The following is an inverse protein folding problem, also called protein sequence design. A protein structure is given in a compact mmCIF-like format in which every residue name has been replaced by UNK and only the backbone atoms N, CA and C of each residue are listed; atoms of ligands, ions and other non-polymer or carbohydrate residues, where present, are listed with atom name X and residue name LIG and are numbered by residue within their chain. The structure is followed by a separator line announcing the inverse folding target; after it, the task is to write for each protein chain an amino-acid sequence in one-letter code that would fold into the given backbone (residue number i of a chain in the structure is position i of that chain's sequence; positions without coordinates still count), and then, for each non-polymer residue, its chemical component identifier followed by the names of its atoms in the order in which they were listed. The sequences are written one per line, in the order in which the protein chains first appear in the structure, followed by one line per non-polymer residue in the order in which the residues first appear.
data_IF_001944572456
#
_entry.id   IF_001944572456
#
_cell.length_a   1.000
_cell.length_b   1.000
_cell.length_c   1.000
_cell.angle_alpha   90.00
_cell.angle_beta   90.00
_cell.angle_gamma   90.00
#
_symmetry.space_group_name_H-M   'P 1'
#
loop_
_entity.id
_entity.type
_entity.pdbx_description
1 polymer ?
#
# COMPACT_ATOMS: atom_id res chain seq x y z
N UNK A 1 20.97 6.59 -42.80
CA UNK A 1 20.24 7.48 -42.58
C UNK A 1 18.58 6.89 -43.60
N UNK A 2 17.65 6.67 -42.63
CA UNK A 2 16.25 6.47 -43.51
C UNK A 2 15.26 7.33 -43.43
N UNK A 3 15.32 8.37 -42.89
CA UNK A 3 14.48 9.68 -42.39
C UNK A 3 15.10 11.21 -43.04
N UNK A 4 13.99 11.63 -43.53
CA UNK A 4 14.12 12.81 -44.33
C UNK A 4 13.57 13.58 -43.19
N UNK A 5 14.61 14.76 -42.33
CA UNK A 5 13.79 15.79 -41.91
C UNK A 5 13.20 15.17 -40.55
N UNK A 6 13.41 14.61 -39.46
CA UNK A 6 12.89 13.85 -39.01
C UNK A 6 12.61 14.65 -37.46
N UNK A 7 11.09 14.92 -36.75
CA UNK A 7 10.51 15.59 -36.11
C UNK A 7 11.12 15.03 -34.61
N UNK A 8 12.11 15.79 -33.83
CA UNK A 8 12.46 14.88 -32.59
C UNK A 8 11.65 15.28 -31.85
N UNK A 9 11.27 14.84 -30.98
CA UNK A 9 10.58 14.72 -29.87
C UNK A 9 11.35 14.23 -28.66
N UNK A 10 11.61 15.58 -27.96
CA UNK A 10 11.95 14.92 -26.62
C UNK A 10 11.30 14.79 -25.23
N UNK A 11 11.24 13.10 -25.42
CA UNK A 11 10.39 13.36 -24.38
C UNK A 11 11.04 13.13 -22.96
N UNK A 12 10.36 13.78 -21.86
CA UNK A 12 11.45 14.67 -19.91
C UNK A 12 11.42 13.24 -19.91
N UNK A 13 13.06 13.33 -19.42
CA UNK A 13 14.10 11.75 -18.87
C UNK A 13 12.92 11.35 -18.04
N UNK A 14 12.78 9.90 -17.84
CA UNK A 14 12.15 8.86 -17.21
C UNK A 14 12.43 9.06 -16.01
N UNK A 15 13.83 10.37 -15.71
CA UNK A 15 14.80 9.81 -14.04
C UNK A 15 13.42 11.28 -13.23
N UNK A 16 12.40 11.67 -13.56
CA UNK A 16 11.82 12.56 -12.51
C UNK A 16 10.83 11.44 -12.10
N UNK A 17 10.99 11.46 -11.07
CA UNK A 17 10.08 10.59 -9.58
C UNK A 17 8.86 11.28 -9.77
N UNK A 18 7.27 10.51 -9.91
CA UNK A 18 6.61 11.20 -10.26
C UNK A 18 6.25 12.51 -9.07
N UNK A 19 5.57 13.29 -9.26
CA UNK A 19 5.20 14.27 -8.97
C UNK A 19 3.75 13.70 -7.78
N UNK A 20 4.04 13.46 -6.55
CA UNK A 20 3.10 12.88 -5.28
C UNK A 20 3.80 11.57 -5.06
N UNK A 21 4.89 10.99 -4.75
CA UNK A 21 5.12 9.87 -4.54
C UNK A 21 6.14 10.24 -3.37
N UNK A 22 5.71 9.87 -1.91
CA UNK A 22 6.76 9.80 -0.54
C UNK A 22 7.80 8.35 -0.63
N UNK A 23 9.37 8.44 -0.45
CA UNK A 23 9.89 7.41 -0.47
C UNK A 23 10.93 7.74 0.71
N UNK A 24 10.91 6.39 0.92
CA UNK A 24 11.37 6.16 2.74
C UNK A 24 12.92 4.88 1.90
N UNK A 25 13.46 5.41 3.48
CA UNK A 25 14.71 3.95 3.01
C UNK A 25 14.60 3.45 4.44
N UNK A 26 15.14 2.08 4.96
CA UNK A 26 14.55 1.47 6.03
C UNK A 26 16.29 0.78 6.02
N UNK A 27 16.89 0.79 6.74
CA UNK A 27 18.12 0.27 7.03
C UNK A 27 17.86 -1.23 7.80
N UNK A 28 18.20 -2.34 7.42
CA UNK A 28 18.00 -3.54 7.65
C UNK A 28 18.75 -4.78 7.24
N UNK A 29 19.32 -5.39 7.84
CA UNK A 29 20.34 -6.41 7.61
C UNK A 29 19.47 -7.52 6.86
N UNK A 30 20.36 -8.50 6.05
CA UNK A 30 19.35 -9.57 5.43
C UNK A 30 18.29 -10.66 6.82
N UNK A 31 18.85 -10.64 8.06
CA UNK A 31 18.56 -11.48 8.90
C UNK A 31 16.82 -10.71 9.57
N UNK A 32 17.12 -9.27 9.29
CA UNK A 32 15.89 -8.20 9.84
C UNK A 32 15.19 -7.71 8.67
N UNK A 33 15.07 -8.00 7.41
CA UNK A 33 14.61 -7.33 6.64
C UNK A 33 12.80 -8.02 6.47
N UNK A 34 12.91 -9.56 6.83
CA UNK A 34 11.52 -9.69 6.89
C UNK A 34 10.37 -9.46 7.82
N UNK A 35 11.30 -9.10 9.21
CA UNK A 35 10.76 -8.90 10.38
C UNK A 35 10.29 -7.09 10.37
N UNK A 36 11.10 -5.99 9.68
CA UNK A 36 11.28 -4.96 9.03
C UNK A 36 9.86 -4.98 7.93
N UNK A 37 9.93 -5.56 7.18
CA UNK A 37 9.09 -5.44 6.26
C UNK A 37 7.70 -6.02 6.65
N UNK A 38 7.39 -6.68 7.73
CA UNK A 38 5.88 -7.19 8.69
C UNK A 38 5.50 -6.25 9.01
N UNK A 39 6.21 -5.78 9.93
CA UNK A 39 6.62 -4.09 11.11
C UNK A 39 5.47 -2.86 10.28
N UNK A 40 6.57 -2.65 8.97
CA UNK A 40 5.94 -1.57 8.22
C UNK A 40 4.82 -1.98 7.50
N UNK A 41 4.12 -3.15 7.06
CA UNK A 41 3.28 -3.18 6.44
C UNK A 41 2.26 -3.24 7.50
N UNK A 42 2.29 -3.69 8.58
CA UNK A 42 1.32 -3.68 9.68
C UNK A 42 0.73 -2.26 9.94
N UNK A 43 2.43 -1.15 10.03
CA UNK A 43 1.90 0.49 10.54
C UNK A 43 1.27 1.30 9.30
N UNK A 44 1.32 0.75 8.01
CA UNK A 44 0.49 1.15 6.72
C UNK A 44 -0.70 0.87 6.76
N UNK A 45 -1.41 1.78 6.11
CA UNK A 45 -3.04 1.21 5.72
C UNK A 45 -3.09 0.75 4.55
N UNK A 46 -2.14 -0.25 4.05
CA UNK A 46 -2.00 -0.68 3.15
C UNK A 46 -3.35 -1.03 2.53
N UNK A 47 -3.17 -0.83 0.80
CA UNK A 47 -5.18 -0.78 0.22
C UNK A 47 -4.86 -1.68 -0.93
N UNK A 48 -3.15 -1.98 -1.99
CA UNK A 48 -2.99 -2.62 -2.55
C UNK A 48 -1.24 -2.20 -2.52
N UNK A 49 -0.17 -2.81 -2.40
CA UNK A 49 1.03 -2.78 -2.79
C UNK A 49 1.71 -3.93 -3.77
N UNK A 50 2.82 -3.73 -4.28
CA UNK A 50 3.94 -5.03 -4.73
C UNK A 50 5.20 -4.42 -3.89
N UNK A 51 5.63 -5.89 -4.18
CA UNK A 51 6.71 -6.11 -3.09
C UNK A 51 7.71 -6.95 -4.33
N UNK A 52 8.89 -6.14 -4.63
CA UNK A 52 10.29 -6.27 -5.92
C UNK A 52 11.13 -7.20 -4.75
N UNK A 53 11.76 -7.80 -4.86
CA UNK A 53 13.05 -9.21 -4.81
C UNK A 53 13.66 -8.85 -6.13
N UNK A 54 15.39 -8.97 -6.14
CA UNK A 54 16.11 -8.76 -7.22
C UNK A 54 16.10 -10.33 -7.71
N UNK A 55 15.61 -11.67 -6.40
CA UNK A 55 15.82 -12.87 -6.23
C UNK A 55 14.28 -13.74 -6.74
N UNK A 56 14.77 -14.75 -7.68
CA UNK A 56 13.52 -15.78 -7.24
C UNK A 56 13.26 -16.31 -5.71
N UNK A 57 14.20 -16.89 -5.22
CA UNK A 57 14.23 -17.40 -4.43
C UNK A 57 13.82 -16.70 -2.75
N UNK A 58 14.08 -15.27 -3.47
CA UNK A 58 14.18 -14.03 -1.85
C UNK A 58 11.94 -13.94 -2.06
N UNK A 59 11.82 -13.98 -3.27
CA UNK A 59 9.90 -13.81 -3.83
C UNK A 59 9.38 -15.06 -2.74
N UNK A 60 9.81 -16.10 -3.29
CA UNK A 60 9.03 -17.40 -2.52
C UNK A 60 9.27 -17.35 -0.94
N UNK A 61 10.35 -16.42 -0.71
CA UNK A 61 10.54 -16.74 0.96
C UNK A 61 9.90 -15.95 1.34
N UNK A 62 9.78 -14.37 0.81
CA UNK A 62 8.49 -13.28 1.32
C UNK A 62 7.33 -13.98 1.67
N UNK A 63 6.84 -14.31 0.23
CA UNK A 63 5.66 -14.72 -0.34
C UNK A 63 5.13 -15.65 1.25
N UNK A 64 5.98 -16.90 1.14
CA UNK A 64 5.92 -17.95 2.24
C UNK A 64 5.60 -17.23 3.80
N UNK A 65 6.57 -16.19 3.83
CA UNK A 65 6.36 -15.52 5.08
C UNK A 65 5.44 -14.94 5.46
N UNK A 66 5.18 -13.62 4.85
CA UNK A 66 3.82 -13.22 4.52
C UNK A 66 2.43 -13.97 4.90
N UNK A 67 2.37 -15.11 3.91
CA UNK A 67 1.13 -16.00 3.90
C UNK A 67 1.16 -16.69 4.97
N UNK A 68 2.28 -16.97 6.11
CA UNK A 68 1.93 -17.50 7.28
C UNK A 68 2.01 -16.53 8.69
N UNK A 69 1.77 -14.71 7.98
CA UNK A 69 1.51 -13.94 8.56
C UNK A 69 -0.02 -13.17 8.70
N UNK A 70 -0.84 -13.95 7.89
CA UNK A 70 -2.08 -13.80 7.67
C UNK A 70 -2.13 -12.83 6.34
N UNK A 71 -1.40 -12.58 5.70
CA UNK A 71 -1.41 -11.33 4.32
C UNK A 71 -2.00 -12.09 3.52
N UNK A 72 -2.73 -11.65 2.85
CA UNK A 72 -3.42 -11.93 1.23
C UNK A 72 -2.51 -11.50 0.06
N UNK A 73 -0.99 -12.66 0.02
CA UNK A 73 -0.31 -12.69 -1.31
C UNK A 73 -0.31 -13.52 -1.97
N UNK A 74 0.01 -13.47 -3.24
CA UNK A 74 0.60 -14.03 -4.28
C UNK A 74 1.93 -13.61 -4.56
N UNK A 75 2.55 -14.37 -5.64
CA UNK A 75 3.65 -14.27 -5.83
C UNK A 75 3.59 -14.19 -7.47
N UNK A 76 4.99 -13.55 -8.34
CA UNK A 76 5.19 -13.47 -9.73
C UNK A 76 6.32 -14.09 -9.98
N UNK A 77 6.80 -14.81 -10.64
CA UNK A 77 8.68 -14.44 -10.75
C UNK A 77 8.61 -15.91 -12.23
N UNK A 78 10.03 -15.86 -13.01
CA UNK A 78 9.81 -16.50 -14.21
C UNK A 78 9.42 -17.99 -13.93
N UNK A 79 10.16 -18.30 -13.24
CA UNK A 79 9.92 -20.29 -13.41
C UNK A 79 8.47 -20.34 -13.30
N UNK A 80 7.54 -19.79 -12.96
CA UNK A 80 5.95 -19.69 -12.79
C UNK A 80 5.41 -20.39 -14.49
N UNK A 81 4.76 -20.98 -14.14
CA UNK A 81 3.80 -21.31 -15.36
C UNK A 81 3.22 -20.39 -15.81
N UNK A 82 2.24 -19.81 -17.37
CA UNK A 82 1.79 -18.93 -17.58
C UNK A 82 0.62 -19.31 -17.13
N UNK A 83 -0.19 -20.11 -16.66
CA UNK A 83 -1.61 -19.88 -15.87
C UNK A 83 -1.43 -19.82 -14.88
N UNK A 84 0.13 -20.39 -14.04
CA UNK A 84 -0.44 -19.95 -12.54
C UNK A 84 -0.07 -18.36 -12.25
N UNK A 85 0.77 -17.69 -13.78
CA UNK A 85 0.63 -16.15 -13.91
C UNK A 85 0.10 -15.68 -13.37
N UNK A 86 -0.95 -15.81 -14.75
CA UNK A 86 -2.29 -15.21 -15.07
C UNK A 86 -3.25 -15.27 -13.76
N UNK A 87 -3.01 -16.46 -13.24
CA UNK A 87 -4.59 -16.65 -12.04
C UNK A 87 -3.65 -15.55 -10.45
N UNK A 88 -2.26 -15.48 -10.40
CA UNK A 88 -1.92 -14.67 -9.46
C UNK A 88 -2.37 -13.17 -9.88
N UNK A 89 -2.23 -13.15 -10.91
CA UNK A 89 -2.26 -11.31 -11.60
C UNK A 89 -4.10 -11.17 -11.45
N UNK A 90 -4.76 -11.80 -11.94
CA UNK A 90 -6.16 -12.09 -11.95
C UNK A 90 -6.55 -11.95 -10.33
N UNK A 91 -5.72 -12.74 -9.32
CA UNK A 91 -6.01 -12.10 -7.81
C UNK A 91 -5.61 -10.78 -7.40
N UNK A 92 -4.99 -10.81 -7.69
CA UNK A 92 -4.05 -9.53 -7.05
C UNK A 92 -5.32 -8.56 -7.72
N UNK A 93 -5.51 -8.54 -8.97
CA UNK A 93 -6.27 -7.35 -9.79
C UNK A 93 -8.15 -6.77 -9.40
N UNK A 94 -8.26 -8.60 -8.72
CA UNK A 94 -9.88 -8.67 -8.50
C UNK A 94 -9.48 -7.97 -6.87
N UNK A 95 -8.31 -8.11 -6.09
CA UNK A 95 -8.46 -7.76 -4.85
C UNK A 95 -8.95 -8.77 -3.73
N UNK A 96 -8.70 -10.41 -4.56
CA UNK A 96 -8.80 -11.05 -3.75
C UNK A 96 -7.15 -11.52 -3.05
N UNK A 97 -5.82 -10.60 -3.64
CA UNK A 97 -4.80 -10.81 -2.70
C UNK A 97 -4.63 -8.95 -2.62
N UNK A 98 -4.01 -8.76 -1.53
CA UNK A 98 -3.65 -7.14 -1.48
C UNK A 98 -2.12 -6.98 -1.47
N UNK A 99 -1.16 -8.30 -1.82
CA UNK A 99 0.24 -7.52 -1.86
C UNK A 99 0.90 -9.09 -2.90
N UNK A 100 1.03 -8.24 -4.19
CA UNK A 100 2.44 -8.84 -5.33
C UNK A 100 3.53 -8.52 -5.27
N UNK A 101 4.25 -9.81 -4.72
CA UNK A 101 5.47 -9.85 -4.57
C UNK A 101 6.22 -10.87 -5.76
N UNK A 102 7.23 -10.00 -6.48
CA UNK A 102 7.83 -9.78 -7.88
C UNK A 102 9.00 -9.81 -8.02
N UNK A 103 9.44 -10.18 -9.35
CA UNK A 103 10.72 -9.81 -9.69
C UNK A 103 10.33 -8.50 -10.80
N UNK A 104 11.56 -7.57 -10.96
CA UNK A 104 11.70 -6.53 -12.00
C UNK A 104 10.74 -7.51 -13.44
N UNK A 105 11.45 -8.34 -14.29
CA UNK A 105 10.94 -9.25 -15.35
C UNK A 105 9.59 -9.32 -15.27
N UNK A 106 9.37 -10.00 -14.41
CA UNK A 106 8.19 -10.90 -14.08
C UNK A 106 6.86 -9.73 -14.37
N UNK A 107 7.09 -8.03 -13.67
CA UNK A 107 6.02 -7.53 -13.19
C UNK A 107 6.08 -6.09 -14.43
N UNK A 108 7.46 -6.62 -15.45
CA UNK A 108 7.76 -5.52 -16.32
C UNK A 108 6.70 -6.08 -17.36
N UNK A 109 6.27 -5.21 -18.26
CA UNK A 109 4.80 -5.48 -19.22
C UNK A 109 3.36 -5.30 -18.78
N UNK A 110 3.52 -5.90 -17.01
CA UNK A 110 2.11 -5.73 -16.59
C UNK A 110 1.35 -4.62 -16.19
N UNK A 111 -0.05 -4.54 -16.88
CA UNK A 111 -0.73 -3.35 -16.12
C UNK A 111 -1.50 -3.14 -14.82
N UNK A 112 0.16 -2.76 -13.94
CA UNK A 112 0.05 -3.05 -12.53
C UNK A 112 -0.04 -1.37 -12.29
N UNK A 113 -1.11 -0.58 -11.53
CA UNK A 113 -0.73 0.88 -11.46
C UNK A 113 -1.81 1.44 -10.40
N UNK A 114 -1.09 2.70 -9.80
CA UNK A 114 -2.11 3.49 -8.74
C UNK A 114 -1.80 2.51 -7.67
N UNK A 115 -1.24 1.72 -7.17
CA UNK A 115 -0.88 1.05 -6.17
C UNK A 115 -1.16 2.23 -5.35
N UNK A 116 -1.47 1.69 -3.94
CA UNK A 116 -0.92 2.77 -2.45
C UNK A 116 0.76 2.30 -2.35
N UNK A 117 1.27 1.70 -2.24
CA UNK A 117 2.56 1.34 -1.55
C UNK A 117 3.32 0.51 -2.73
N UNK A 118 4.84 0.84 -2.67
CA UNK A 118 5.79 -0.07 -3.36
C UNK A 118 6.82 -0.08 -2.16
N UNK A 119 7.36 -1.49 -1.90
CA UNK A 119 8.22 -1.90 -1.09
C UNK A 119 9.16 -2.69 -2.13
N UNK A 120 10.67 -1.96 -2.10
CA UNK A 120 11.51 -2.66 -2.67
C UNK A 120 12.35 -3.89 -1.21
N UNK A 121 11.87 -4.81 -1.47
CA UNK A 121 13.02 -5.82 -0.37
C UNK A 121 14.50 -6.15 -0.59
N UNK A 122 14.89 -5.58 -2.10
CA UNK A 122 15.91 -5.52 -2.35
C UNK A 122 16.49 -3.95 -3.31
N UNK A 123 17.37 -3.74 -2.67
CA UNK A 123 17.58 -2.29 -3.39
C UNK A 123 18.16 -2.61 -4.91
N UNK A 124 17.06 -2.08 -6.15
CA UNK A 124 17.13 -2.65 -7.66
C UNK A 124 19.31 -2.03 -7.74
N UNK A 125 19.73 -3.29 -8.89
CA UNK A 125 20.43 -3.30 -9.42
C UNK A 125 20.99 -2.37 -10.29
N UNK A 126 20.15 -1.58 -10.58
CA UNK A 126 20.08 -0.54 -12.03
C UNK A 126 19.18 0.80 -11.13
N UNK A 127 19.83 2.09 -10.97
CA UNK A 127 19.41 3.23 -10.71
C UNK A 127 17.74 3.20 -11.37
N UNK A 128 17.79 3.04 -13.22
CA UNK A 128 16.47 3.42 -13.60
C UNK A 128 14.93 2.20 -13.17
N UNK A 129 15.97 0.94 -12.47
CA UNK A 129 14.33 0.07 -12.41
C UNK A 129 13.79 0.85 -10.86
N UNK A 130 14.81 1.44 -9.96
CA UNK A 130 14.50 2.42 -8.96
C UNK A 130 12.75 3.38 -9.45
N UNK A 131 13.21 3.50 -10.48
CA UNK A 131 12.29 5.08 -10.86
C UNK A 131 10.96 4.36 -11.27
N UNK A 132 11.22 3.00 -12.53
CA UNK A 132 9.99 1.80 -12.86
C UNK A 132 9.16 1.67 -11.92
N UNK A 133 10.20 0.80 -10.31
CA UNK A 133 9.23 0.30 -9.75
C UNK A 133 8.27 1.48 -8.53
N UNK A 134 9.19 2.04 -8.37
CA UNK A 134 8.51 3.13 -7.37
C UNK A 134 7.21 3.59 -8.20
N UNK A 135 6.92 3.99 -9.52
CA UNK A 135 6.29 4.50 -11.03
C UNK A 135 4.94 4.08 -11.25
N UNK A 136 4.67 2.92 -10.17
CA UNK A 136 3.66 1.62 -10.20
C UNK A 136 2.71 2.44 -9.02
N UNK A 137 3.51 3.96 -8.31
CA UNK A 137 2.45 4.34 -7.34
C UNK A 137 1.99 5.82 -7.90
N UNK A 138 2.16 6.33 -6.88
CA UNK A 138 1.73 7.94 -7.38
C UNK A 138 0.97 8.32 -9.13
N UNK A 139 -0.13 7.68 -9.23
CA UNK A 139 -0.41 8.02 -10.59
C UNK A 139 -1.42 8.53 -10.54
N UNK A 140 -1.99 9.53 -11.72
CA UNK A 140 -3.50 10.08 -11.83
C UNK A 140 -3.70 10.96 -10.74
N UNK A 141 -3.03 12.06 -9.95
CA UNK A 141 -3.04 12.58 -9.34
C UNK A 141 -3.33 12.25 -7.70
N UNK A 142 -2.78 10.35 -7.69
CA UNK A 142 -2.99 10.36 -6.33
C UNK A 142 -1.40 10.25 -5.47
N UNK A 143 -1.68 10.17 -4.45
CA UNK A 143 -0.20 10.29 -3.50
C UNK A 143 0.03 8.66 -3.60
N UNK A 144 1.41 8.25 -3.53
CA UNK A 144 1.62 6.96 -2.94
C UNK A 144 2.92 7.26 -1.80
N UNK A 145 3.32 5.74 -1.40
CA UNK A 145 4.64 5.71 -0.65
C UNK A 145 5.59 4.96 -1.45
N UNK A 146 6.56 4.86 -1.55
CA UNK A 146 7.65 4.06 -1.54
C UNK A 146 8.68 3.51 -0.59
N UNK A 147 8.75 2.62 -0.11
CA UNK A 147 9.99 2.40 0.67
C UNK A 147 10.92 1.04 0.72
N UNK A 148 12.12 1.05 0.18
CA UNK A 148 13.36 0.38 -0.15
C UNK A 148 13.95 0.05 1.10
N UNK A 149 14.31 -1.52 1.33
CA UNK A 149 15.07 -1.88 2.55
C UNK A 149 16.48 -2.24 1.77
N UNK A 150 17.50 -1.38 2.58
CA UNK A 150 19.09 -1.80 2.50
C UNK A 150 19.74 -1.75 3.34
N UNK A 151 21.03 -2.21 3.32
CA UNK A 151 21.91 -2.64 4.24
C UNK A 151 23.27 -2.05 3.69
N UNK A 152 24.31 -2.41 4.38
CA UNK A 152 25.59 -1.37 4.33
C UNK A 152 26.14 -1.64 3.19
N UNK A 153 25.79 -3.04 2.42
CA UNK A 153 26.60 -3.02 0.89
C UNK A 153 25.52 -2.85 0.07
N UNK A 154 24.25 -2.10 0.37
CA UNK A 154 23.70 -1.15 -0.68
C UNK A 154 23.86 0.08 -0.08
N UNK A 155 24.90 1.10 -0.23
CA UNK A 155 24.80 2.30 0.13
C UNK A 155 25.75 2.87 -1.21
N UNK A 156 26.44 2.64 -1.53
CA UNK A 156 26.46 2.96 -2.81
C UNK A 156 25.73 2.81 -4.23
N UNK A 157 24.67 1.75 -4.32
CA UNK A 157 23.28 1.88 -4.88
C UNK A 157 22.68 2.60 -4.58
N UNK A 158 22.06 3.09 -3.56
CA UNK A 158 20.92 3.66 -2.70
C UNK A 158 22.20 5.42 -3.33
N UNK A 159 23.11 6.19 -3.08
CA UNK A 159 23.29 6.78 -3.79
C UNK A 159 23.48 7.41 -5.09
N UNK A 160 23.32 5.85 -5.69
CA UNK A 160 23.24 6.31 -7.43
C UNK A 160 21.53 6.41 -7.51
N UNK A 161 21.06 5.69 -7.06
CA UNK A 161 19.84 6.15 -6.69
C UNK A 161 18.94 7.78 -6.68
N UNK A 162 19.68 8.19 -5.64
CA UNK A 162 19.60 9.46 -5.25
C UNK A 162 20.45 10.97 -6.12
N UNK A 163 21.42 10.26 -6.69
CA UNK A 163 21.94 11.35 -7.98
C UNK A 163 21.02 11.24 -9.00
N UNK A 164 20.14 10.07 -9.93
CA UNK A 164 19.46 10.09 -10.81
C UNK A 164 18.26 10.64 -10.43
N UNK A 165 17.81 10.36 -9.50
CA UNK A 165 16.47 11.05 -9.31
C UNK A 165 16.83 12.59 -8.45
N UNK A 166 17.86 12.81 -8.18
CA UNK A 166 18.39 14.47 -8.16
C UNK A 166 17.38 14.88 -6.22
N UNK A 167 17.07 13.79 -5.98
CA UNK A 167 16.51 14.26 -4.20
C UNK A 167 17.52 13.19 -3.15
N UNK A 168 17.19 13.66 -2.55
CA UNK A 168 17.42 12.56 -0.64
C UNK A 168 16.44 11.62 -0.46
N UNK A 169 16.43 10.76 -0.18
CA UNK A 169 15.45 9.89 -0.07
C UNK A 169 15.49 9.98 1.69
N UNK A 170 14.45 9.98 2.31
CA UNK A 170 14.47 10.27 4.16
C UNK A 170 14.51 9.00 4.61
N UNK A 171 14.90 8.76 5.85
CA UNK A 171 15.41 7.27 6.44
C UNK A 171 14.20 7.39 7.24
N UNK A 172 13.38 5.91 7.22
CA UNK A 172 11.78 5.77 8.56
C UNK A 172 12.71 5.75 9.12
N UNK A 173 11.84 6.43 10.44
CA UNK A 173 12.23 6.21 11.74
C UNK A 173 10.75 5.38 12.14
N UNK A 174 10.57 4.49 12.45
CA UNK A 174 9.48 3.90 13.10
C UNK A 174 9.43 3.84 14.78
N UNK A 175 9.96 4.60 15.40
CA UNK A 175 9.90 5.17 16.61
C UNK A 175 8.88 6.61 16.35
N UNK A 176 8.73 7.55 15.45
CA UNK A 176 8.06 8.36 15.33
C UNK A 176 6.63 7.99 15.10
N UNK A 177 6.04 7.23 14.39
CA UNK A 177 4.70 6.58 13.94
C UNK A 177 4.14 6.35 15.64
N UNK A 178 4.54 5.90 16.48
CA UNK A 178 3.85 6.22 17.78
C UNK A 178 3.45 6.92 18.89
N UNK A 179 4.62 8.17 18.25
CA UNK A 179 3.53 9.50 18.97
C UNK A 179 3.08 10.48 18.70
N UNK A 180 2.68 10.35 17.43
CA UNK A 180 1.92 10.88 17.19
C UNK A 180 0.27 10.65 17.95
N UNK A 181 -0.03 11.35 18.67
CA UNK A 181 -1.72 10.94 19.51
C UNK A 181 -3.08 11.18 18.07
N UNK A 182 -3.30 10.67 17.63
CA UNK A 182 -5.05 10.64 16.89
C UNK A 182 -5.49 11.81 17.61
N UNK A 183 -4.93 13.36 17.21
CA UNK A 183 -5.97 14.49 17.97
C UNK A 183 -5.68 15.83 16.20
N UNK A 184 -6.03 15.31 15.37
CA UNK A 184 -6.72 15.92 14.49
C UNK A 184 -8.18 16.15 14.19
N UNK A 185 -9.56 16.76 14.80
CA UNK A 185 -10.41 17.75 14.49
C UNK A 185 -11.19 18.20 15.50
N UNK A 186 -10.26 19.15 15.78
CA UNK A 186 -11.60 20.05 16.83
C UNK A 186 -11.30 21.85 16.20
N UNK A 187 -11.68 22.03 15.06
CA UNK A 187 -11.94 23.51 14.70
C UNK A 187 -12.70 23.75 15.78
N UNK A 188 -12.04 24.57 16.42
CA UNK A 188 -12.01 26.44 17.52
C UNK A 188 -13.19 27.09 16.76
N UNK A 189 -14.56 26.74 16.90
CA UNK A 189 -15.75 27.57 16.80
C UNK A 189 -15.89 28.49 18.15
N UNK A 190 -15.10 30.06 18.06
CA UNK A 190 -15.51 30.64 19.29
C UNK A 190 -16.70 31.57 19.12
N UNK A 191 -18.08 30.86 19.41
CA UNK A 191 -18.74 31.93 19.70
C UNK A 191 -19.10 32.49 21.00
N UNK A 192 -18.63 33.22 21.15
CA UNK A 192 -19.38 34.29 22.46
C UNK A 192 -20.49 34.38 22.14
N UNK A 193 -21.24 33.52 23.40
CA UNK A 193 -22.65 34.37 23.67
C UNK A 193 -22.92 33.67 25.17
N UNK A 194 -22.92 34.82 26.14
CA UNK A 194 -23.93 35.12 27.52
C UNK A 194 -24.67 34.58 27.70
N UNK A 195 -25.17 33.71 28.22
CA UNK A 195 -26.69 33.58 28.89
C UNK A 195 -26.82 33.19 30.48
N UNK A 196 -27.80 33.99 30.72
CA UNK A 196 -28.10 34.12 32.24
C UNK A 196 -28.68 32.94 33.11
N UNK A 197 -28.29 32.28 34.01
CA UNK A 197 -28.83 31.69 35.07
C UNK A 197 -30.28 31.87 34.94
N UNK A 198 -31.03 30.86 34.33
CA UNK A 198 -32.49 31.01 34.88
C UNK A 198 -32.63 29.21 35.78
N UNK A 199 -32.95 29.52 36.89
CA UNK A 199 -33.17 28.30 37.74
C UNK A 199 -34.74 27.62 37.08
N UNK A 200 -35.07 26.55 36.87
CA UNK A 200 -36.29 26.07 36.62
C UNK A 200 -36.25 24.46 37.15
N UNK A 201 -37.15 24.14 38.43
CA UNK A 201 -37.44 22.82 38.99
C UNK A 201 -38.07 21.93 38.26
N UNK A 202 -38.15 20.96 38.07
CA UNK A 202 -39.01 19.58 38.03
C UNK A 202 -39.61 19.86 37.01
N UNK A 203 -39.62 18.63 35.70
CA UNK A 203 -40.21 18.06 35.32
C UNK A 203 -39.75 16.73 34.47
N UNK A 204 -40.16 15.49 35.06
CA UNK A 204 -39.51 14.28 34.96
C UNK A 204 -40.80 13.70 33.30
N UNK A 205 -39.85 13.52 31.96
CA UNK A 205 -40.46 13.00 31.05
C UNK A 205 -39.91 11.87 31.30
N UNK A 206 -40.84 10.56 31.28
CA UNK A 206 -40.34 9.13 31.10
C UNK A 206 -40.54 9.03 30.02
N UNK A 207 -39.19 8.59 28.89
CA UNK A 207 -39.50 8.46 27.34
C UNK A 207 -39.17 6.89 27.61
N UNK A 208 -40.17 5.95 27.91
CA UNK A 208 -40.22 4.55 27.77
C UNK A 208 -39.38 4.25 26.22
N UNK A 209 -38.01 3.13 26.17
CA UNK A 209 -37.90 2.38 25.24
C UNK A 209 -39.04 1.63 25.28
N UNK A 210 -38.96 0.58 24.41
CA UNK A 210 -39.93 -0.58 24.04
C UNK A 210 -38.82 -1.91 24.44
N UNK A 211 -39.47 -2.21 25.31
CA UNK A 211 -38.32 -4.02 24.89
C UNK A 211 -37.93 -4.36 23.99
N UNK A 212 -36.84 -5.13 23.95
CA UNK A 212 -36.45 -5.96 22.95
C UNK A 212 -36.61 -7.30 22.94
N UNK A 213 -37.70 -7.56 22.55
CA UNK A 213 -38.33 -9.11 22.85
C UNK A 213 -38.42 -9.63 21.14
N UNK A 214 -37.39 -9.99 20.62
CA UNK A 214 -37.89 -10.74 19.29
C UNK A 214 -36.83 -10.93 18.34
N UNK A 215 -35.40 -11.20 18.46
CA UNK A 215 -34.61 -11.76 17.61
C UNK A 215 -35.21 -13.44 16.94
N UNK A 216 -35.54 -13.01 16.20
CA UNK A 216 -36.21 -14.73 15.64
C UNK A 216 -35.01 -15.50 15.28
N UNK A 217 -34.92 -16.55 15.97
CA UNK A 217 -33.95 -17.54 15.32
C UNK A 217 -33.94 -18.30 14.27
N UNK A 218 -33.16 -17.92 13.31
CA UNK A 218 -33.48 -18.40 11.85
C UNK A 218 -33.08 -19.80 11.28
N UNK A 219 -33.18 -20.71 12.60
CA UNK A 219 -33.08 -22.38 12.45
C UNK A 219 -33.99 -23.08 12.32
N UNK A 220 -35.55 -22.41 12.62
CA UNK A 220 -36.07 -23.29 12.42
C UNK A 220 -37.42 -23.13 11.72
N UNK A 221 -37.43 -21.96 10.78
CA UNK A 221 -38.52 -22.02 9.44
C UNK A 221 -37.46 -22.05 7.95
N UNK A 222 -38.14 -23.18 7.63
CA UNK A 222 -37.27 -23.75 6.12
C UNK A 222 -37.59 -23.26 4.90
N UNK A 223 -37.70 -22.03 5.29
CA UNK A 223 -38.09 -20.76 4.21
C UNK A 223 -37.17 -19.75 3.91
N UNK A 224 -36.43 -20.28 2.67
CA UNK A 224 -35.59 -19.29 2.03
C UNK A 224 -36.68 -17.91 1.61
N UNK A 225 -36.22 -16.77 1.81
CA UNK A 225 -36.75 -15.35 1.65
C UNK A 225 -36.30 -15.52 -0.44
N UNK A 226 -37.99 -14.57 -0.69
CA UNK A 226 -37.88 -14.49 -2.04
C UNK A 226 -36.85 -13.97 -3.06
N UNK A 227 -36.29 -13.24 -2.03
CA UNK A 227 -35.00 -11.98 -2.78
C UNK A 227 -33.89 -12.51 -3.12
N UNK A 228 -33.78 -13.76 -2.77
CA UNK A 228 -32.53 -14.56 -2.86
C UNK A 228 -32.37 -15.81 -3.80
N UNK A 229 -33.71 -16.05 -4.71
CA UNK A 229 -33.95 -16.56 -5.80
C UNK A 229 -34.48 -15.68 -6.99
N UNK A 230 -33.23 -15.43 -7.45
CA UNK A 230 -33.59 -14.91 -9.25
C UNK A 230 -31.70 -14.70 -9.52
N UNK A 231 -31.63 -15.65 -10.34
CA UNK A 231 -30.59 -15.51 -11.18
C UNK A 231 -29.10 -14.80 -11.35
#
# INVERSE_FOLDING_TARGET
NFLINPKEITVSPSSSTAVGIESFLIKATNKEKLNKLEKILNIEKIKNAVIFCNKKIDINKVNTFLRNHKFKTVCLHGDMNQSSRINSLEEFKNGLADILVASDVAARGLDIAGLSHVFNYDVPNNPEDYVHRIGRTGRAGLSGKAFTLYDDGDEKSVLMIEKLIKKKINIYNFEKVFIEPQNKQTSTIKEKNSYKEVSLKDNKVNVGFPPIENFVNFKDSGQIPSFLINK
#
